data_IF_435099786640
#
_entry.id   IF_435099786640
#
_cell.length_a   1.000
_cell.length_b   1.000
_cell.length_c   1.000
_cell.angle_alpha   90.00
_cell.angle_beta   90.00
_cell.angle_gamma   90.00
#
_symmetry.space_group_name_H-M   'P 1'
#
loop_
_entity.id
_entity.type
_entity.pdbx_description
1 polymer ?
#
# COMPACT_ATOMS: atom_id res chain seq x y z
N UNK A 1 -7.68 -9.22 -20.56
CA UNK A 1 -6.12 -9.39 -20.62
C UNK A 1 -6.03 -9.98 -19.59
N UNK A 2 -4.82 -11.08 -20.32
CA UNK A 2 -4.09 -11.43 -18.97
C UNK A 2 -3.46 -10.84 -18.04
N UNK A 3 -3.39 -10.72 -16.58
CA UNK A 3 -2.94 -10.24 -15.70
C UNK A 3 -2.01 -10.93 -14.60
N UNK A 4 -0.51 -10.62 -14.30
CA UNK A 4 0.31 -11.18 -13.58
C UNK A 4 0.24 -10.35 -12.53
N UNK A 5 0.00 -10.80 -11.30
CA UNK A 5 0.29 -9.91 -9.88
C UNK A 5 0.53 -10.49 -8.72
N UNK A 6 1.84 -10.15 -8.30
CA UNK A 6 2.36 -9.96 -7.34
C UNK A 6 1.19 -9.66 -5.67
N UNK A 7 2.72 -10.16 -4.87
CA UNK A 7 1.60 -9.87 -3.51
C UNK A 7 0.24 -10.66 -3.92
N UNK A 8 -0.41 -11.36 -4.99
CA UNK A 8 -1.88 -11.72 -4.71
C UNK A 8 -2.84 -12.06 -3.87
N UNK A 9 -1.96 -12.68 -2.86
CA UNK A 9 -2.70 -13.39 -1.39
C UNK A 9 -2.84 -12.03 -0.31
N UNK A 10 -1.48 -11.22 -0.46
CA UNK A 10 -1.61 -9.88 0.36
C UNK A 10 -2.98 -9.22 0.25
N UNK A 11 -2.62 -8.59 1.54
CA UNK A 11 -3.93 -7.50 2.13
C UNK A 11 -5.07 -6.86 0.37
N UNK A 12 -3.77 -5.84 0.01
CA UNK A 12 -4.10 -5.39 -1.11
C UNK A 12 -4.62 -5.87 -2.18
N UNK A 13 -3.82 -7.14 -2.57
CA UNK A 13 -3.02 -7.75 -3.43
C UNK A 13 -4.44 -8.83 -3.89
N UNK A 14 -5.24 -9.35 -2.37
CA UNK A 14 -6.36 -9.76 -2.64
C UNK A 14 -7.41 -9.53 -3.25
N UNK A 15 -7.59 -8.17 -2.90
CA UNK A 15 -8.67 -6.97 -3.21
C UNK A 15 -8.60 -7.25 -4.84
N UNK A 16 -7.50 -6.48 -5.46
CA UNK A 16 -6.91 -6.36 -6.69
C UNK A 16 -6.93 -7.78 -7.50
N UNK A 17 -6.76 -8.61 -7.32
CA UNK A 17 -7.20 -10.10 -7.91
C UNK A 17 -8.84 -10.01 -7.76
N UNK A 18 -9.52 -10.25 -7.18
CA UNK A 18 -10.61 -10.05 -6.87
C UNK A 18 -11.47 -8.98 -7.80
N UNK A 19 -11.14 -7.12 -7.94
CA UNK A 19 -11.05 -6.97 -8.83
C UNK A 19 -10.97 -6.99 -10.09
N UNK A 20 -10.19 -7.09 -10.52
CA UNK A 20 -9.51 -8.00 -11.83
C UNK A 20 -10.20 -9.03 -12.61
N UNK A 21 -10.87 -9.98 -11.70
CA UNK A 21 -11.57 -10.85 -11.94
C UNK A 21 -13.01 -10.55 -12.51
N UNK A 22 -13.48 -9.78 -11.33
CA UNK A 22 -15.11 -9.41 -11.27
C UNK A 22 -15.29 -8.28 -12.68
N UNK A 23 -13.89 -7.79 -13.19
CA UNK A 23 -14.21 -6.78 -14.44
C UNK A 23 -13.65 -8.04 -15.66
N UNK A 24 -13.70 -9.35 -15.64
CA UNK A 24 -13.39 -10.07 -16.55
C UNK A 24 -11.69 -10.37 -16.94
N UNK A 25 -11.08 -10.02 -16.62
CA UNK A 25 -9.56 -10.12 -16.74
C UNK A 25 -9.51 -11.56 -16.17
N UNK A 26 -8.29 -12.46 -16.74
CA UNK A 26 -7.95 -13.39 -16.55
C UNK A 26 -6.20 -13.47 -15.45
N UNK A 27 -6.29 -13.52 -14.07
CA UNK A 27 -5.40 -13.38 -13.23
C UNK A 27 -4.81 -14.74 -12.83
N UNK A 28 -3.54 -14.09 -13.10
CA UNK A 28 -2.62 -15.36 -12.39
C UNK A 28 -2.11 -14.64 -11.86
N UNK A 29 -1.88 -15.69 -10.39
CA UNK A 29 -1.04 -14.77 -8.84
C UNK A 29 0.55 -15.36 -8.90
N UNK A 30 1.22 -14.37 -8.28
CA UNK A 30 2.19 -15.50 -7.85
C UNK A 30 2.06 -15.99 -6.05
N UNK A 31 2.37 -17.27 -6.15
CA UNK A 31 2.50 -17.91 -5.02
C UNK A 31 3.80 -18.66 -4.27
N UNK A 32 4.33 -18.34 -3.14
CA UNK A 32 5.48 -18.81 -2.89
C UNK A 32 5.06 -19.56 -1.58
N UNK A 33 4.06 -20.18 -1.48
CA UNK A 33 3.68 -21.04 -0.47
C UNK A 33 2.12 -22.41 -1.20
N UNK A 34 1.83 -23.50 -0.66
CA UNK A 34 0.70 -24.05 -0.40
C UNK A 34 -0.93 -23.59 -0.41
N UNK A 35 -0.34 -22.97 0.86
CA UNK A 35 -2.09 -22.17 0.94
C UNK A 35 -2.10 -21.05 0.35
N UNK A 36 -0.83 -19.71 -0.22
CA UNK A 36 -1.14 -18.93 -1.32
C UNK A 36 -1.51 -19.69 -2.37
N UNK A 37 -1.17 -20.66 -2.75
CA UNK A 37 -1.85 -21.22 -4.00
C UNK A 37 -3.32 -21.87 -4.21
N UNK A 38 -3.75 -22.52 -2.71
CA UNK A 38 -4.79 -22.78 -2.91
C UNK A 38 -5.71 -21.58 -2.77
N UNK A 39 -4.96 -20.39 -1.54
CA UNK A 39 -6.14 -19.35 -2.02
C UNK A 39 -6.58 -18.76 -3.36
N UNK A 40 -5.64 -18.86 -3.76
CA UNK A 40 -5.48 -18.34 -5.31
C UNK A 40 -6.16 -18.79 -6.21
N UNK A 41 -6.32 -20.32 -6.52
CA UNK A 41 -7.09 -21.15 -6.80
C UNK A 41 -8.87 -21.10 -6.46
N UNK A 42 -8.84 -21.07 -4.77
CA UNK A 42 -10.18 -20.85 -4.56
C UNK A 42 -10.47 -19.11 -4.99
N UNK A 43 -10.26 -18.32 -4.96
CA UNK A 43 -10.69 -16.85 -5.57
C UNK A 43 -10.60 -17.27 -7.18
N UNK A 44 -10.36 -18.08 -7.81
CA UNK A 44 -10.34 -18.00 -9.42
C UNK A 44 -9.59 -17.80 -10.06
N UNK A 45 -8.19 -17.58 -9.57
CA UNK A 45 -7.26 -17.17 -10.15
C UNK A 45 -5.80 -18.41 -10.46
N UNK A 46 -5.39 -18.23 -11.75
CA UNK A 46 -4.34 -19.19 -11.97
C UNK A 46 -3.04 -19.16 -11.13
N UNK A 47 -2.51 -19.91 -10.68
CA UNK A 47 -1.18 -20.13 -9.79
C UNK A 47 0.03 -20.03 -10.57
N UNK A 48 0.87 -19.11 -10.36
CA UNK A 48 2.42 -19.15 -10.95
C UNK A 48 3.11 -19.25 -9.03
N UNK A 49 4.01 -20.28 -9.31
CA UNK A 49 4.72 -20.75 -8.31
C UNK A 49 5.78 -19.53 -8.31
N UNK A 50 6.42 -19.56 -7.24
CA UNK A 50 7.96 -18.49 -7.24
C UNK A 50 7.74 -17.77 -6.08
N UNK A 51 8.57 -16.54 -5.65
CA UNK A 51 9.12 -15.69 -4.92
C UNK A 51 9.80 -14.11 -5.37
N UNK A 52 9.73 -13.18 -4.86
CA UNK A 52 10.29 -12.21 -4.83
C UNK A 52 11.36 -12.11 -5.46
N UNK A 53 12.52 -12.97 -4.86
CA UNK A 53 13.49 -13.34 -4.48
C UNK A 53 14.03 -13.95 -5.88
N UNK A 54 12.97 -14.73 -6.35
CA UNK A 54 13.16 -15.87 -7.50
C UNK A 54 12.48 -14.96 -8.98
N UNK A 55 14.04 -14.62 -9.58
CA UNK A 55 13.78 -13.13 -10.69
C UNK A 55 13.49 -14.32 -11.66
N UNK A 56 13.54 -15.52 -12.08
CA UNK A 56 13.57 -16.00 -13.38
C UNK A 56 11.90 -16.72 -13.30
N UNK A 57 11.86 -16.79 -12.19
CA UNK A 57 9.61 -17.13 -12.08
C UNK A 57 9.31 -15.44 -12.24
N UNK A 58 9.77 -14.35 -11.62
CA UNK A 58 8.89 -13.25 -12.16
C UNK A 58 8.84 -12.75 -13.78
N UNK A 59 9.94 -13.38 -14.40
CA UNK A 59 10.31 -13.02 -15.70
C UNK A 59 9.33 -13.82 -16.50
N UNK A 60 9.61 -15.13 -15.90
CA UNK A 60 8.54 -15.94 -16.96
C UNK A 60 6.65 -15.47 -16.39
N UNK A 61 6.41 -15.14 -15.47
CA UNK A 61 4.90 -14.97 -14.97
C UNK A 61 4.96 -13.41 -15.91
N UNK A 62 5.64 -12.24 -16.00
CA UNK A 62 5.41 -11.16 -16.96
C UNK A 62 5.34 -11.49 -18.36
N UNK A 63 6.22 -12.79 -18.98
CA UNK A 63 6.54 -12.59 -20.38
C UNK A 63 4.90 -13.41 -20.92
N UNK A 64 4.31 -14.02 -20.22
CA UNK A 64 2.86 -14.84 -20.42
C UNK A 64 1.82 -14.01 -20.30
N UNK A 65 2.26 -12.84 -19.68
CA UNK A 65 0.61 -11.69 -19.18
C UNK A 65 0.80 -10.37 -20.00
N UNK A 66 -0.51 -9.88 -19.86
CA UNK A 66 -0.91 -8.90 -21.07
C UNK A 66 -0.16 -7.37 -20.36
N UNK A 67 -0.30 -7.49 -18.62
CA UNK A 67 0.08 -6.64 -17.67
C UNK A 67 0.14 -7.23 -16.44
N UNK A 68 1.37 -5.97 -15.89
CA UNK A 68 1.68 -6.79 -14.11
C UNK A 68 1.12 -5.58 -13.63
N UNK A 69 0.52 -6.28 -12.50
CA UNK A 69 0.34 -5.28 -10.97
C UNK A 69 1.45 -5.89 -10.03
N UNK A 70 2.32 -5.21 -9.29
CA UNK A 70 3.01 -5.32 -8.28
C UNK A 70 3.08 -5.00 -7.05
N UNK A 71 2.04 -5.60 -6.31
CA UNK A 71 1.80 -5.58 -4.73
C UNK A 71 2.50 -6.16 -3.89
N UNK A 72 3.53 -6.67 -3.92
CA UNK A 72 4.50 -7.49 -2.96
C UNK A 72 5.46 -6.75 -2.36
N UNK A 73 5.62 -6.84 -1.23
CA UNK A 73 6.84 -6.10 -0.34
C UNK A 73 7.05 -6.66 0.78
N UNK A 74 8.39 -6.63 1.29
CA UNK A 74 8.36 -7.28 2.73
C UNK A 74 8.92 -6.34 3.83
N UNK A 75 7.63 -6.55 4.40
CA UNK A 75 7.21 -5.54 5.91
C UNK A 75 7.17 -6.29 6.68
N UNK A 76 8.86 -5.92 7.25
CA UNK A 76 8.92 -6.85 8.72
C UNK A 76 9.31 -5.88 9.64
N UNK A 77 8.38 -5.61 10.37
CA UNK A 77 8.66 -4.70 11.26
C UNK A 77 8.92 -4.87 13.00
N UNK A 78 9.60 -6.15 12.71
CA UNK A 78 10.56 -6.90 13.79
C UNK A 78 11.89 -5.99 14.09
N UNK A 79 12.44 -5.87 15.59
CA UNK A 79 14.12 -5.24 15.78
C UNK A 79 15.03 -6.06 14.59
N UNK A 80 14.37 -7.37 14.25
CA UNK A 80 15.52 -8.29 13.57
C UNK A 80 15.69 -7.51 11.75
N UNK A 81 13.92 -6.89 11.41
CA UNK A 81 13.83 -6.37 10.40
C UNK A 81 15.28 -5.65 9.75
N UNK A 82 15.01 -5.75 8.55
CA UNK A 82 16.14 -4.75 7.36
C UNK A 82 15.27 -4.07 6.66
N UNK A 83 14.96 -2.86 6.49
CA UNK A 83 14.20 -2.36 5.45
C UNK A 83 15.09 -1.89 4.01
N UNK A 84 16.68 -2.03 4.06
CA UNK A 84 16.97 -1.70 3.74
C UNK A 84 17.69 -2.99 2.57
N UNK A 85 17.22 -4.36 2.99
CA UNK A 85 17.22 -5.30 2.41
C UNK A 85 15.76 -5.54 1.70
N UNK A 86 15.16 -5.41 2.43
CA UNK A 86 13.42 -5.40 2.06
C UNK A 86 13.51 -4.58 0.49
N UNK A 87 13.60 -2.55 0.46
CA UNK A 87 13.37 -2.35 -0.59
C UNK A 87 14.70 -2.97 -1.75
N UNK A 88 15.93 -3.68 -1.69
CA UNK A 88 16.72 -3.89 -2.60
C UNK A 88 16.06 -5.01 -3.26
N UNK A 89 15.75 -6.37 -2.12
CA UNK A 89 14.78 -7.35 -3.33
C UNK A 89 13.64 -6.55 -3.66
N UNK A 90 12.63 -6.00 -3.39
CA UNK A 90 11.57 -5.10 -3.84
C UNK A 90 12.31 -4.18 -5.61
N UNK A 91 13.56 -3.73 -5.37
CA UNK A 91 13.82 -3.12 -6.84
C UNK A 91 14.23 -3.79 -8.04
N UNK A 92 15.09 -5.23 -7.23
CA UNK A 92 15.30 -6.11 -7.93
C UNK A 92 14.21 -6.65 -8.65
N UNK A 93 13.22 -7.10 -8.18
CA UNK A 93 12.10 -7.26 -9.03
C UNK A 93 11.06 -6.62 -9.56
N UNK A 94 10.93 -5.46 -9.25
CA UNK A 94 10.72 -4.47 -10.25
C UNK A 94 11.87 -4.37 -11.61
N UNK A 95 12.52 -4.33 -11.36
CA UNK A 95 13.90 -4.08 -12.32
C UNK A 95 13.26 -5.92 -13.54
N UNK A 96 13.25 -6.93 -13.02
CA UNK A 96 13.21 -7.72 -14.09
C UNK A 96 12.01 -8.13 -14.29
N UNK A 97 10.51 -7.83 -13.97
CA UNK A 97 9.67 -7.14 -14.80
C UNK A 97 9.64 -6.14 -15.66
N UNK A 98 9.87 -4.62 -14.91
CA UNK A 98 10.32 -3.78 -16.51
C UNK A 98 11.29 -4.52 -17.39
N UNK A 99 12.04 -5.11 -17.12
CA UNK A 99 13.10 -5.16 -18.08
C UNK A 99 12.61 -5.97 -18.99
N UNK A 100 11.56 -7.11 -18.57
CA UNK A 100 10.74 -8.30 -19.34
C UNK A 100 9.73 -7.63 -20.06
N UNK A 101 9.43 -6.91 -19.99
CA UNK A 101 8.13 -6.00 -20.25
C UNK A 101 8.78 -4.57 -21.22
N UNK A 102 9.98 -4.33 -21.57
CA UNK A 102 10.57 -3.31 -22.05
C UNK A 102 10.21 -3.35 -23.18
N UNK A 103 10.32 -2.21 -24.18
CA UNK A 103 9.57 -2.26 -25.60
C UNK A 103 8.06 -2.86 -26.35
N UNK A 104 7.76 -3.40 -24.94
CA UNK A 104 6.23 -4.41 -25.26
C UNK A 104 5.21 -3.07 -25.37
N UNK A 105 5.00 -2.11 -25.02
CA UNK A 105 3.80 -0.62 -24.83
C UNK A 105 2.97 -2.11 -23.27
N UNK A 106 2.93 -3.09 -22.68
CA UNK A 106 2.48 -3.42 -22.09
C UNK A 106 2.26 -2.39 -20.68
N UNK A 107 1.26 -2.66 -19.56
CA UNK A 107 0.96 -1.60 -18.42
C UNK A 107 2.36 -2.59 -17.44
N UNK A 108 2.53 -1.58 -16.57
CA UNK A 108 3.24 -2.07 -15.13
C UNK A 108 2.46 -1.23 -14.12
N UNK A 109 2.02 -1.78 -12.82
CA UNK A 109 1.56 -1.16 -12.29
C UNK A 109 2.45 -1.25 -10.93
N UNK A 110 2.69 -0.67 -10.35
CA UNK A 110 3.84 -0.95 -8.80
C UNK A 110 3.31 0.38 -7.96
N UNK A 111 3.12 -1.04 -6.70
CA UNK A 111 2.96 0.40 -5.48
C UNK A 111 3.89 0.54 -4.95
N UNK A 112 3.58 1.63 -4.32
CA UNK A 112 4.75 2.96 -3.69
C UNK A 112 3.77 3.79 -2.37
N UNK A 113 4.62 4.74 -1.97
CA UNK A 113 3.68 5.17 -0.61
C UNK A 113 3.81 6.42 -0.57
N UNK A 114 3.01 7.16 -0.16
CA UNK A 114 2.75 8.61 0.07
C UNK A 114 3.33 9.20 1.05
N UNK A 115 3.71 8.45 2.07
CA UNK A 115 3.92 9.03 3.44
C UNK A 115 5.24 10.11 3.51
N UNK A 116 6.16 10.11 2.73
CA UNK A 116 7.40 10.73 2.89
C UNK A 116 7.86 12.43 1.75
N UNK A 117 6.30 12.39 0.52
CA UNK A 117 6.19 12.91 -0.62
C UNK A 117 6.24 14.79 0.17
N UNK A 118 5.38 14.94 1.14
CA UNK A 118 5.55 15.99 1.40
C UNK A 118 5.35 16.27 3.19
N UNK A 119 6.05 16.23 3.72
CA UNK A 119 5.55 16.03 5.43
C UNK A 119 5.16 17.20 5.96
N UNK A 120 4.13 17.31 6.78
CA UNK A 120 3.40 18.99 7.32
C UNK A 120 2.97 19.58 5.95
N UNK A 121 2.57 19.37 4.84
CA UNK A 121 1.59 20.08 4.07
C UNK A 121 1.05 18.43 3.12
N UNK A 122 -0.31 18.88 2.82
CA UNK A 122 -0.79 18.53 2.26
C UNK A 122 0.02 17.60 0.72
N UNK A 123 0.35 16.60 0.28
CA UNK A 123 0.99 15.78 -1.12
C UNK A 123 -0.21 16.53 -2.00
N UNK A 124 0.61 15.91 -3.41
CA UNK A 124 0.07 15.81 -4.58
C UNK A 124 0.71 14.81 -5.53
N UNK A 125 -0.15 14.68 -6.51
CA UNK A 125 0.55 13.24 -7.17
C UNK A 125 1.93 14.22 -8.04
N UNK A 126 1.70 15.79 -8.09
CA UNK A 126 2.77 16.30 -8.63
C UNK A 126 4.43 16.26 -7.75
N UNK A 127 3.87 16.51 -6.33
CA UNK A 127 5.25 16.08 -5.49
C UNK A 127 6.01 15.09 -6.04
N UNK A 128 7.36 15.12 -5.38
CA UNK A 128 8.18 13.97 -5.28
C UNK A 128 9.11 13.68 -4.01
N UNK A 129 9.39 12.16 -3.81
CA UNK A 129 10.34 12.25 -2.57
C UNK A 129 11.42 13.34 -2.47
N UNK A 130 11.55 14.17 -1.62
CA UNK A 130 12.96 15.50 -1.84
C UNK A 130 14.45 14.16 -1.99
N UNK A 131 15.45 14.30 -2.36
CA UNK A 131 16.22 13.74 -2.99
C UNK A 131 17.42 13.08 -2.24
N UNK A 132 17.23 14.33 -0.73
CA UNK A 132 18.37 14.15 0.56
C UNK A 132 17.42 13.01 1.54
N UNK A 133 16.01 12.91 1.54
CA UNK A 133 15.06 12.45 2.55
C UNK A 133 16.09 10.13 2.14
N UNK A 134 16.10 10.26 3.21
CA UNK A 134 16.73 8.41 3.20
C UNK A 134 15.47 8.12 3.32
N UNK A 135 15.00 7.49 1.97
CA UNK A 135 13.92 6.93 2.12
C UNK A 135 14.43 5.22 1.68
N UNK A 136 14.27 4.28 2.39
CA UNK A 136 14.40 2.67 1.68
C UNK A 136 13.74 2.41 1.12
N UNK A 137 12.64 2.85 0.76
CA UNK A 137 11.31 2.25 -0.42
C UNK A 137 11.80 2.99 -1.73
N UNK A 138 12.14 2.01 -2.57
CA UNK A 138 12.63 2.35 -4.02
C UNK A 138 11.44 2.33 -5.45
N UNK A 139 10.66 1.29 -4.99
CA UNK A 139 9.44 1.12 -5.88
C UNK A 139 9.44 1.97 -7.07
N UNK A 140 8.72 2.87 -6.88
CA UNK A 140 8.54 4.12 -7.44
C UNK A 140 9.79 4.42 -8.02
N UNK A 141 10.95 5.07 -8.16
CA UNK A 141 12.06 5.54 -8.40
C UNK A 141 12.74 4.10 -9.77
N UNK A 142 12.83 3.22 -9.25
CA UNK A 142 13.02 2.53 -9.94
C UNK A 142 12.30 1.59 -11.45
N UNK A 143 10.98 1.64 -10.68
CA UNK A 143 9.52 1.75 -11.79
C UNK A 143 9.90 2.44 -12.80
N UNK A 144 9.43 3.70 -12.51
CA UNK A 144 9.55 5.08 -13.64
C UNK A 144 10.71 5.15 -14.77
N UNK A 145 11.82 4.46 -14.26
CA UNK A 145 12.68 4.52 -15.41
C UNK A 145 12.39 3.18 -16.39
N UNK A 146 11.55 2.45 -16.57
CA UNK A 146 10.71 2.15 -17.95
C UNK A 146 9.81 2.66 -18.36
N UNK A 147 9.24 4.15 -17.98
CA UNK A 147 8.33 4.70 -19.20
C UNK A 147 8.84 4.93 -20.46
N UNK A 148 10.39 5.62 -20.06
CA UNK A 148 11.88 5.76 -21.56
C UNK A 148 11.56 4.78 -22.04
N UNK A 149 11.96 3.30 -21.97
CA UNK A 149 12.26 1.59 -22.24
C UNK A 149 10.62 1.49 -22.63
N UNK A 150 9.81 2.22 -23.33
CA UNK A 150 8.64 1.57 -24.11
C UNK A 150 7.70 0.44 -22.94
N UNK A 151 7.82 0.75 -21.60
CA UNK A 151 6.64 0.11 -20.74
C UNK A 151 5.67 1.59 -20.28
N UNK A 152 4.78 0.73 -20.17
CA UNK A 152 3.16 1.67 -19.59
C UNK A 152 3.27 1.30 -18.05
N UNK A 153 4.61 2.31 -17.61
CA UNK A 153 4.48 2.35 -16.65
C UNK A 153 3.85 3.22 -15.51
N UNK A 154 3.08 3.35 -14.10
CA UNK A 154 2.38 3.21 -13.38
C UNK A 154 2.73 3.58 -11.78
N UNK A 155 2.97 4.63 -11.18
CA UNK A 155 3.47 4.37 -9.92
C UNK A 155 2.06 4.32 -9.54
N UNK A 156 1.58 3.34 -8.19
CA UNK A 156 0.33 3.60 -7.17
C UNK A 156 0.69 3.90 -5.79
N UNK A 157 0.53 5.13 -5.25
CA UNK A 157 1.37 5.93 -4.44
C UNK A 157 0.13 5.34 -3.36
N UNK A 158 0.29 4.89 -2.39
CA UNK A 158 -1.11 4.16 -1.28
C UNK A 158 -0.31 4.98 0.29
N UNK A 159 -1.51 5.50 0.66
CA UNK A 159 -1.64 6.11 2.14
C UNK A 159 -0.74 5.39 2.96
N UNK A 160 -0.46 5.81 4.42
CA UNK A 160 -0.01 5.03 6.30
C UNK A 160 -1.33 3.93 5.83
N UNK A 161 -2.72 4.65 5.81
CA UNK A 161 -3.24 3.12 5.84
C UNK A 161 -4.51 3.11 5.48
N UNK A 162 -4.03 1.64 4.55
CA UNK A 162 -4.46 1.70 3.46
C UNK A 162 -5.54 0.34 5.03
N UNK A 163 -6.81 0.19 4.56
CA UNK A 163 -7.69 0.05 5.75
C UNK A 163 -8.86 -1.18 5.31
N UNK A 164 -9.78 -1.52 5.76
CA UNK A 164 -10.75 -2.70 5.60
C UNK A 164 -10.79 -4.00 6.12
N UNK A 165 -11.84 -5.11 6.18
CA UNK A 165 -11.78 -6.24 6.57
C UNK A 165 -10.79 -7.09 6.97
N UNK A 166 -9.66 -7.52 7.82
CA UNK A 166 -8.97 -8.40 7.51
C UNK A 166 -7.55 -8.00 7.40
N UNK A 167 -7.59 -6.23 7.34
CA UNK A 167 -6.75 -5.55 8.19
C UNK A 167 -5.25 -5.61 8.68
N UNK A 168 -4.14 -5.88 8.20
CA UNK A 168 -2.47 -5.82 9.77
C UNK A 168 -1.64 -5.10 9.51
N UNK A 169 -1.97 -4.11 8.78
CA UNK A 169 -0.98 -2.89 9.36
C UNK A 169 -0.86 -2.15 10.23
N UNK A 170 -0.95 -0.94 10.11
CA UNK A 170 -0.33 -0.13 11.09
C UNK A 170 -1.97 0.37 12.30
N UNK A 171 -3.69 0.54 11.34
CA UNK A 171 -3.70 0.40 12.81
C UNK A 171 -3.95 -0.18 13.61
N UNK A 172 -4.13 -2.06 13.04
CA UNK A 172 -4.30 -3.22 14.19
C UNK A 172 -2.95 -2.99 14.93
N UNK A 173 -1.62 -2.74 14.37
CA UNK A 173 -0.73 -2.82 14.96
C UNK A 173 -0.75 -1.34 16.58
N UNK A 174 -1.79 -0.20 16.06
CA UNK A 174 -1.81 1.06 17.36
C UNK A 174 -2.98 0.12 18.19
N UNK A 175 -3.66 -0.89 18.06
CA UNK A 175 -5.11 -1.15 18.40
C UNK A 175 -3.77 -2.55 19.64
N UNK A 176 -3.46 -3.03 19.29
CA UNK A 176 -2.38 -3.64 20.00
C UNK A 176 -1.50 -3.13 20.90
N UNK A 177 -0.64 -2.12 20.63
CA UNK A 177 -0.10 -1.41 21.29
C UNK A 177 -1.32 -0.77 22.32
N UNK A 178 -2.23 -0.43 21.89
CA UNK A 178 -3.00 0.28 23.42
C UNK A 178 -3.52 -0.80 24.19
N UNK A 179 -3.88 -1.93 23.72
CA UNK A 179 -3.97 -3.27 24.79
C UNK A 179 -3.20 -3.55 25.48
N UNK A 180 -1.95 -3.52 25.04
CA UNK A 180 -0.81 -3.51 25.95
C UNK A 180 -0.19 -2.63 26.73
N UNK A 181 -0.43 -1.59 26.11
CA UNK A 181 -0.23 -0.59 27.15
C UNK A 181 -1.13 -0.17 28.44
N UNK A 182 -2.59 -0.65 28.13
CA UNK A 182 -3.83 0.25 28.85
C UNK A 182 -4.50 1.28 28.62
N UNK A 183 -3.72 1.86 26.92
CA UNK A 183 -3.97 3.14 26.81
C UNK A 183 -4.26 3.44 25.59
N UNK A 184 -5.13 4.21 24.65
CA UNK A 184 -4.62 4.45 23.47
C UNK A 184 -4.11 6.67 23.68
N UNK A 185 -2.87 6.45 23.00
CA UNK A 185 -1.58 7.51 23.18
C UNK A 185 -2.41 8.39 21.57
N UNK A 186 -2.33 9.90 21.82
CA UNK A 186 -1.72 10.69 20.42
C UNK A 186 -0.51 11.31 21.11
N UNK A 187 0.21 12.11 19.96
CA UNK A 187 1.69 12.70 20.76
C UNK A 187 1.16 14.15 20.64
N UNK A 188 1.76 15.42 21.43
CA UNK A 188 1.45 16.46 21.43
C UNK A 188 -0.24 16.85 21.48
N UNK A 189 -1.01 17.53 20.71
CA UNK A 189 -2.05 17.78 20.19
C UNK A 189 -2.96 16.24 19.54
N UNK A 190 -2.37 15.64 19.02
CA UNK A 190 -2.56 14.36 17.90
C UNK A 190 -3.56 15.54 16.49
N UNK A 191 -3.32 16.06 16.19
CA UNK A 191 -3.56 16.78 15.16
C UNK A 191 -2.65 16.82 13.71
N UNK A 192 -1.36 15.61 14.06
CA UNK A 192 -0.69 15.26 13.04
C UNK A 192 -1.79 14.36 12.09
N UNK A 193 -1.85 14.28 11.08
CA UNK A 193 -2.65 13.75 10.25
C UNK A 193 -1.98 12.08 9.15
N UNK A 194 -3.05 11.66 8.90
CA UNK A 194 -2.58 9.85 8.07
C UNK A 194 -3.84 9.98 6.76
N UNK A 195 -3.34 10.30 5.75
CA UNK A 195 -3.86 9.98 4.46
C UNK A 195 -4.34 8.69 4.72
N UNK A 196 -5.99 8.10 4.28
CA UNK A 196 -6.08 7.20 4.31
C UNK A 196 -6.80 6.50 3.30
N UNK A 197 -6.80 5.22 2.62
CA UNK A 197 -8.27 4.67 1.75
C UNK A 197 -8.51 3.30 2.19
N UNK A 198 -9.54 3.12 1.81
CA UNK A 198 -10.48 1.75 1.69
C UNK A 198 -9.55 0.75 1.05
N UNK A 199 -9.37 -0.18 1.15
CA UNK A 199 -8.61 -1.34 0.27
C UNK A 199 -9.22 -1.69 -0.87
N UNK A 200 -10.72 -1.82 -1.28
CA UNK A 200 -11.72 -2.07 -2.05
C UNK A 200 -11.49 -0.79 -3.13
N UNK A 201 -11.52 0.73 -2.58
CA UNK A 201 -11.25 1.67 -3.61
C UNK A 201 -10.07 1.87 -4.27
N UNK A 202 -8.95 1.26 -3.50
CA UNK A 202 -7.48 0.99 -4.05
C UNK A 202 -7.25 0.03 -5.31
N UNK A 203 -7.76 -1.57 -4.73
CA UNK A 203 -7.86 -1.91 -6.09
C UNK A 203 -8.58 -1.35 -7.08
N UNK A 204 -9.76 -0.79 -6.94
CA UNK A 204 -10.15 -0.42 -8.19
C UNK A 204 -9.46 0.86 -9.17
N UNK A 205 -8.46 1.41 -8.19
CA UNK A 205 -7.77 2.10 -8.91
C UNK A 205 -6.39 2.09 -9.27
N UNK A 206 -6.07 0.47 -9.07
CA UNK A 206 -5.25 -0.41 -9.47
C UNK A 206 -5.54 -1.43 -10.54
N UNK A 207 -6.74 -1.64 -10.99
CA UNK A 207 -7.60 -1.71 -12.34
C UNK A 207 -7.47 -0.57 -13.37
N UNK A 208 -8.02 0.48 -13.02
CA UNK A 208 -8.11 1.31 -13.85
C UNK A 208 -6.87 1.90 -14.55
N UNK A 209 -5.63 2.24 -13.24
CA UNK A 209 -4.37 2.52 -13.86
C UNK A 209 -3.94 1.19 -14.93
N UNK A 210 -3.89 -0.17 -14.85
CA UNK A 210 -3.85 -0.98 -15.54
C UNK A 210 -4.51 -1.25 -17.07
N UNK A 211 -5.47 -0.64 -17.01
CA UNK A 211 -6.46 -0.34 -17.89
C UNK A 211 -6.22 0.29 -19.06
N UNK A 212 -5.87 2.24 -18.46
CA UNK A 212 -5.83 3.63 -19.45
C UNK A 212 -4.78 4.11 -18.52
N UNK A 213 -3.93 3.89 -17.72
CA UNK A 213 -2.77 5.15 -17.16
C UNK A 213 -1.42 4.98 -17.97
N UNK A 214 -1.52 6.42 -18.94
CA UNK A 214 -0.15 6.59 -19.39
C UNK A 214 1.10 5.96 -19.09
N UNK A 215 1.90 6.00 -19.31
CA UNK A 215 3.45 5.79 -19.32
C UNK A 215 4.17 7.02 -18.68
N UNK A 216 4.75 6.61 -16.76
CA UNK A 216 5.22 7.83 -16.10
C UNK A 216 4.36 7.85 -15.55
N UNK A 217 3.12 8.22 -15.41
CA UNK A 217 1.97 8.02 -14.44
C UNK A 217 1.90 8.21 -12.83
N UNK A 218 2.08 9.09 -12.19
CA UNK A 218 1.68 8.42 -10.71
C UNK A 218 0.16 8.91 -10.43
N UNK A 219 -0.05 8.21 -9.54
CA UNK A 219 -1.71 8.01 -8.80
C UNK A 219 -1.65 7.49 -7.22
N UNK A 220 -2.51 8.47 -6.71
CA UNK A 220 -2.73 8.72 -5.26
C UNK A 220 -4.10 7.53 -4.92
N UNK A 221 -4.10 6.68 -4.90
CA UNK A 221 -4.62 5.88 -3.98
C UNK A 221 -5.16 6.28 -2.70
N UNK A 222 -6.17 7.53 -2.42
CA UNK A 222 -6.36 8.07 -1.25
C UNK A 222 -7.88 8.67 -1.29
N UNK A 223 -8.53 8.18 0.03
CA UNK A 223 -9.90 8.35 -0.13
C UNK A 223 -10.24 9.59 1.17
N UNK A 224 -9.55 9.70 2.42
CA UNK A 224 -9.07 10.31 3.35
C UNK A 224 -7.85 11.04 3.37
N UNK A 225 -8.36 12.49 2.82
CA UNK A 225 -6.67 13.21 2.78
C UNK A 225 -5.97 13.60 4.10
N UNK A 226 -6.67 13.37 5.19
CA UNK A 226 -5.73 13.41 6.05
C UNK A 226 -6.42 13.54 7.53
N UNK A 227 -6.34 12.40 8.48
CA UNK A 227 -7.64 11.74 9.59
C UNK A 227 -6.41 12.36 10.54
N UNK A 228 -6.63 12.91 11.70
CA UNK A 228 -6.22 13.27 12.91
C UNK A 228 -5.44 12.23 13.73
N UNK A 229 -4.83 12.12 13.80
CA UNK A 229 -3.77 11.07 14.98
C UNK A 229 -4.88 10.79 15.94
N UNK A 230 -5.22 12.29 16.76
CA UNK A 230 -6.04 11.63 17.91
C UNK A 230 -7.61 11.34 17.73
N UNK A 231 -8.02 11.57 16.38
CA UNK A 231 -9.22 10.85 16.48
C UNK A 231 -9.97 9.37 16.21
N UNK A 232 -8.09 8.67 15.53
CA UNK A 232 -8.05 7.58 15.48
C UNK A 232 -7.70 6.74 17.11
N UNK A 233 -6.82 7.32 17.71
CA UNK A 233 -6.62 6.84 19.10
C UNK A 233 -8.08 6.65 19.62
N UNK A 234 -8.86 8.02 19.88
CA UNK A 234 -9.82 7.90 20.22
C UNK A 234 -11.39 6.89 20.36
N UNK A 235 -11.01 6.33 18.62
CA UNK A 235 -12.05 5.42 18.44
C UNK A 235 -11.64 4.27 19.12
N UNK A 236 -10.17 4.13 18.78
CA UNK A 236 -9.46 2.63 19.17
C UNK A 236 -9.73 2.85 20.90
N UNK A 237 -9.67 4.28 21.99
CA UNK A 237 -9.55 4.05 23.04
C UNK A 237 -11.18 3.35 23.52
N UNK A 238 -12.26 4.07 22.91
CA UNK A 238 -13.79 3.63 22.92
C UNK A 238 -14.33 2.22 22.67
N UNK A 239 -13.72 1.61 21.27
CA UNK A 239 -13.99 0.14 21.59
C UNK A 239 -13.15 -0.67 22.54
N UNK A 240 -11.56 -0.42 22.76
CA UNK A 240 -11.45 -1.09 23.98
C UNK A 240 -11.76 -0.53 25.30
N UNK A 241 -12.82 0.21 25.78
CA UNK A 241 -12.70 0.90 26.83
C UNK A 241 -11.41 0.93 27.62
N UNK A 242 -10.65 2.14 26.94
CA UNK A 242 -8.96 2.58 27.50
C UNK A 242 -9.12 3.98 27.80
N UNK A 243 -8.41 4.71 28.41
CA UNK A 243 -8.33 6.27 28.30
C UNK A 243 -7.76 6.33 27.09
N UNK A 244 -8.00 7.86 26.79
CA UNK A 244 -7.08 7.98 25.72
C UNK A 244 -6.43 9.46 26.06
N UNK A 245 -5.15 9.63 25.75
CA UNK A 245 -4.27 10.32 26.04
C UNK A 245 -3.36 11.07 25.29
N UNK A 246 -3.41 12.50 25.62
CA UNK A 246 -1.63 12.69 24.84
C UNK A 246 -0.81 12.62 25.49
N UNK A 247 0.55 12.19 25.14
CA UNK A 247 1.89 11.93 25.29
C UNK A 247 2.91 12.84 24.96
N UNK A 248 4.38 12.98 25.46
CA UNK A 248 4.88 14.25 24.86
C UNK A 248 5.16 13.18 23.85
N UNK A 249 6.55 14.22 23.01
CA UNK A 249 7.51 13.48 22.22
C UNK A 249 8.50 12.57 22.55
N UNK A 250 8.99 13.26 24.08
CA UNK A 250 9.58 11.93 24.39
C UNK A 250 8.88 10.55 25.00
N UNK A 251 8.04 10.66 25.48
CA UNK A 251 7.07 9.94 25.33
C UNK A 251 6.80 8.63 24.58
N UNK A 252 6.84 8.88 23.32
CA UNK A 252 6.75 8.48 22.38
C UNK A 252 7.23 6.95 21.64
N UNK A 253 8.39 7.11 22.40
CA UNK A 253 9.50 5.75 21.75
C UNK A 253 9.09 4.84 22.87
N UNK A 254 8.73 5.06 23.95
CA UNK A 254 8.25 4.02 25.48
C UNK A 254 7.01 3.40 24.63
N UNK A 255 6.21 4.50 24.51
CA UNK A 255 4.65 4.44 24.10
C UNK A 255 4.48 3.04 22.78
N UNK A 256 5.36 3.83 21.78
CA UNK A 256 4.58 3.34 20.38
C UNK A 256 5.97 2.42 20.05
N UNK A 257 7.43 2.42 20.34
CA UNK A 257 8.44 1.53 19.85
C UNK A 257 8.54 1.73 18.63
N UNK A 258 8.79 1.02 17.81
CA UNK A 258 8.90 1.12 16.37
C UNK A 258 8.30 1.96 15.76
N UNK A 259 6.90 1.99 15.94
CA UNK A 259 5.79 3.04 15.88
C UNK A 259 5.93 4.52 15.82
N UNK A 260 7.03 4.82 17.01
CA UNK A 260 6.88 6.11 17.27
C UNK A 260 7.05 7.65 15.97
N UNK A 261 8.06 7.24 15.46
CA UNK A 261 8.07 7.70 14.07
C UNK A 261 6.89 7.94 12.89
N UNK A 262 5.95 6.87 12.49
CA UNK A 262 5.09 6.99 11.95
C UNK A 262 3.95 8.06 12.95
N UNK A 263 3.73 7.59 14.23
CA UNK A 263 2.66 8.16 15.03
C UNK A 263 2.69 9.47 14.86
N UNK A 264 4.24 10.08 14.57
CA UNK A 264 3.97 11.38 15.00
C UNK A 264 4.46 11.89 13.64
N UNK A 265 3.97 11.39 12.44
CA UNK A 265 4.39 12.21 11.16
C UNK A 265 2.76 12.82 10.81
N UNK A 266 3.00 13.90 9.98
CA UNK A 266 2.34 14.44 9.78
C UNK A 266 1.91 14.20 7.96
N UNK A 267 1.36 13.71 7.42
CA UNK A 267 1.44 12.83 6.09
C UNK A 267 0.02 12.90 5.25
N UNK A 268 -0.77 13.99 5.61
CA UNK A 268 -1.86 14.22 4.80
C UNK A 268 -1.20 14.36 2.91
N UNK A 269 -2.37 13.39 2.24
CA UNK A 269 -2.28 13.47 0.49
C UNK A 269 -3.78 13.78 -0.04
N UNK A 270 -3.53 14.29 -1.14
CA UNK A 270 -4.55 14.55 -2.01
C UNK A 270 -4.85 13.47 -3.24
N UNK A 271 -6.09 12.96 -3.30
CA UNK A 271 -5.94 12.30 -4.83
C UNK A 271 -6.33 13.32 -6.08
N UNK A 272 -6.99 14.41 -5.87
CA UNK A 272 -7.48 15.39 -6.63
C UNK A 272 -7.35 15.34 -7.88
N UNK A 273 -6.25 15.28 -8.63
CA UNK A 273 -5.26 15.24 -9.91
C UNK A 273 -5.41 13.39 -10.50
N UNK A 274 -5.57 12.43 -9.44
CA UNK A 274 -5.97 11.00 -9.60
C UNK A 274 -7.15 10.86 -10.00
N UNK A 275 -8.34 11.46 -9.21
CA UNK A 275 -9.63 11.73 -9.40
C UNK A 275 -10.07 12.19 -10.76
N UNK A 276 -9.73 13.14 -11.16
CA UNK A 276 -9.87 14.27 -12.35
C UNK A 276 -9.63 13.67 -13.70
N UNK A 277 -8.32 12.83 -13.51
CA UNK A 277 -7.96 12.03 -14.81
C UNK A 277 -8.41 10.88 -14.72
N UNK A 278 -8.49 10.18 -13.74
CA UNK A 278 -9.67 8.70 -13.97
C UNK A 278 -10.65 8.71 -13.65
N UNK A 279 -11.72 9.66 -13.76
CA UNK A 279 -12.91 9.45 -12.67
C UNK A 279 -13.07 8.24 -12.04
N UNK A 280 -11.92 8.16 -10.88
CA UNK A 280 -12.32 7.15 -10.09
C UNK A 280 -12.36 8.34 -8.72
N UNK A 281 -13.30 7.49 -7.91
CA UNK A 281 -13.92 8.69 -6.71
C UNK A 281 -14.32 7.49 -5.72
N UNK A 282 -13.59 7.48 -4.49
CA UNK A 282 -13.94 6.96 -2.98
C UNK A 282 -14.92 6.26 -2.77
N UNK A 283 -16.02 5.18 -2.49
CA UNK A 283 -16.90 5.19 -2.23
C UNK A 283 -17.27 4.16 -1.34
N UNK A 284 -16.03 3.52 -1.21
CA UNK A 284 -16.06 2.87 0.50
C UNK A 284 -15.93 3.78 1.45
N UNK A 285 -16.30 3.56 3.07
CA UNK A 285 -16.23 4.22 4.38
C UNK A 285 -14.63 4.83 4.66
N UNK A 286 -14.70 5.66 5.23
CA UNK A 286 -14.04 6.22 5.55
C UNK A 286 -13.23 5.92 6.32
N UNK A 287 -11.69 6.29 7.09
CA UNK A 287 -11.13 5.23 8.21
C UNK A 287 -11.79 5.25 9.27
N UNK A 288 -12.25 6.55 9.52
CA UNK A 288 -13.10 6.48 11.05
C UNK A 288 -14.05 5.56 11.18
N UNK A 289 -15.08 5.62 10.09
CA UNK A 289 -15.57 5.07 10.18
C UNK A 289 -15.73 3.57 9.73
N UNK A 290 -14.91 3.28 8.73
CA UNK A 290 -14.44 1.47 8.66
C UNK A 290 -14.03 0.93 10.17
N UNK A 291 -13.55 1.98 11.00
CA UNK A 291 -12.63 1.39 12.29
C UNK A 291 -14.04 1.33 13.29
N UNK A 292 -14.98 2.20 13.51
CA UNK A 292 -16.04 2.39 13.87
C UNK A 292 -17.61 1.21 14.02
N UNK A 293 -17.02 0.68 12.91
CA UNK A 293 -17.22 -0.79 12.65
C UNK A 293 -17.36 -1.93 13.38
N UNK A 294 -16.66 -1.70 13.85
CA UNK A 294 -15.98 -2.80 15.00
C UNK A 294 -15.47 -4.16 15.18
N UNK A 295 -15.09 -4.25 13.70
CA UNK A 295 -14.16 -5.78 12.86
C UNK A 295 -12.83 -5.78 13.29
N UNK A 296 -12.50 -4.54 13.67
CA UNK A 296 -10.65 -4.42 14.00
C UNK A 296 -10.77 -5.05 15.73
N UNK A 297 -11.36 -4.89 16.53
CA UNK A 297 -11.73 -5.22 18.38
C UNK A 297 -12.11 -6.42 18.29
N UNK A 298 -12.90 -7.53 17.43
CA UNK A 298 -13.18 -8.51 17.78
C UNK A 298 -12.20 -9.91 18.20
#
# INVERSE_FOLDING_TARGET
MRVFVTGATGFIGSAVVRELLEAGHNVTGLARSDQAAASLAAAGAEVHRGSLTDLDSLRAGAAEADGVIHTAYIHDFSPAGDPAAAARTDGQAIQALGETLAGSGRPLVVAAGSALLAPGRLATEDDNVPGDTPHPRVSEQVALQFAGRGVRVCAMRLPPSVHGQGDHGFVPALIGIARAKGLAAYVGDGSNRWAAVHRLDAARLFRLALESAPAGTRLHAVGDEGVPFRDIAAVIGRHLDLPVTSISREEADGHFGGFALFASMDVPASSAITQQRFGWHPVQPGLIADLDEGHYFS
#
